data_IF_619147471207
#
_entry.id   IF_619147471207
#
_cell.length_a   1.000
_cell.length_b   1.000
_cell.length_c   1.000
_cell.angle_alpha   90.00
_cell.angle_beta   90.00
_cell.angle_gamma   90.00
#
_symmetry.space_group_name_H-M   'P 1'
#
loop_
_entity.id
_entity.type
_entity.pdbx_description
1 polymer ?
#
# COMPACT_ATOMS: atom_id res chain seq x y z
N UNK A 1 9.67 -5.91 30.41
CA UNK A 1 8.96 -6.25 29.31
C UNK A 1 7.59 -6.18 29.74
N UNK A 2 6.74 -5.74 29.41
CA UNK A 2 5.33 -6.01 29.43
C UNK A 2 4.44 -6.35 29.08
N UNK A 3 3.94 -7.77 29.51
CA UNK A 3 3.19 -8.26 28.95
C UNK A 3 1.33 -8.37 28.20
N UNK A 4 1.64 -6.53 28.70
CA UNK A 4 -0.03 -7.15 28.14
C UNK A 4 0.05 -5.34 26.62
N UNK A 5 1.58 -5.35 26.47
CA UNK A 5 1.83 -4.35 25.15
C UNK A 5 1.68 -5.34 23.97
N UNK A 6 2.35 -6.83 24.18
CA UNK A 6 2.31 -7.60 23.28
C UNK A 6 0.46 -8.06 22.41
N UNK A 7 0.03 -8.56 23.70
CA UNK A 7 -1.54 -8.55 23.26
C UNK A 7 -2.29 -7.64 22.47
N UNK A 8 -1.89 -6.20 23.01
CA UNK A 8 -2.64 -4.73 22.53
C UNK A 8 -2.13 -4.77 21.25
N UNK A 9 -0.90 -5.45 20.66
CA UNK A 9 -0.42 -5.23 19.43
C UNK A 9 -0.80 -6.06 18.49
N UNK A 10 -0.89 -7.38 18.88
CA UNK A 10 -1.74 -8.02 18.29
C UNK A 10 -3.07 -7.87 17.61
N UNK A 11 -4.10 -7.60 18.58
CA UNK A 11 -5.30 -7.11 18.11
C UNK A 11 -5.61 -5.67 17.36
N UNK A 12 -4.79 -4.76 17.87
CA UNK A 12 -4.36 -3.78 16.93
C UNK A 12 -4.27 -4.41 15.03
N UNK A 13 -3.39 -5.10 15.06
CA UNK A 13 -2.80 -5.83 13.61
C UNK A 13 -4.32 -6.85 12.99
N UNK A 14 -4.80 -7.35 13.93
CA UNK A 14 -5.69 -8.14 13.95
C UNK A 14 -7.08 -7.21 13.20
N UNK A 15 -7.43 -6.29 14.14
CA UNK A 15 -8.24 -5.49 13.12
C UNK A 15 -8.12 -4.75 11.95
N UNK A 16 -6.55 -4.84 12.10
CA UNK A 16 -6.55 -3.72 10.89
C UNK A 16 -6.78 -5.01 9.11
N UNK A 17 -5.77 -5.91 9.79
CA UNK A 17 -6.27 -7.06 8.64
C UNK A 17 -7.42 -7.25 8.59
N UNK A 18 -8.54 -7.58 8.70
CA UNK A 18 -9.94 -7.54 9.26
C UNK A 18 -10.64 -6.46 8.38
N UNK A 19 -10.16 -5.01 8.81
CA UNK A 19 -10.60 -3.86 7.62
C UNK A 19 -10.02 -4.18 6.43
N UNK A 20 -8.72 -4.54 5.88
CA UNK A 20 -8.81 -4.94 4.85
C UNK A 20 -8.79 -5.82 3.65
N UNK A 21 -9.31 -6.81 4.61
CA UNK A 21 -10.28 -7.91 4.11
C UNK A 21 -11.46 -7.43 3.77
N UNK A 22 -12.33 -6.69 4.77
CA UNK A 22 -13.41 -6.22 4.21
C UNK A 22 -13.00 -5.08 2.74
N UNK A 23 -12.25 -4.49 2.69
CA UNK A 23 -12.09 -3.52 1.53
C UNK A 23 -11.49 -4.60 -0.08
N UNK A 24 -10.81 -5.47 0.50
CA UNK A 24 -10.41 -6.53 -0.40
C UNK A 24 -11.64 -7.32 -1.22
N UNK A 25 -12.84 -7.20 -0.06
CA UNK A 25 -14.19 -8.10 -1.01
C UNK A 25 -14.89 -7.03 -1.85
N UNK A 26 -14.88 -5.97 -1.75
CA UNK A 26 -15.15 -4.51 -2.72
C UNK A 26 -15.06 -5.11 -3.67
N UNK A 27 -13.17 -4.91 -3.88
CA UNK A 27 -12.34 -5.12 -4.90
C UNK A 27 -12.85 -6.24 -6.28
N UNK A 28 -13.70 -7.69 -5.24
CA UNK A 28 -13.41 -9.10 -5.68
C UNK A 28 -15.01 -9.11 -6.28
N UNK A 29 -15.82 -8.27 -5.97
CA UNK A 29 -17.52 -8.08 -6.32
C UNK A 29 -17.74 -6.97 -7.75
N UNK A 30 -16.87 -5.95 -7.26
CA UNK A 30 -16.65 -4.96 -8.18
C UNK A 30 -16.06 -5.43 -9.98
N UNK A 31 -16.75 -5.43 -10.72
CA UNK A 31 -17.18 -5.72 -12.08
C UNK A 31 -16.06 -4.66 -13.05
N UNK A 32 -16.08 -3.65 -12.50
CA UNK A 32 -14.49 -3.07 -13.21
C UNK A 32 -13.07 -3.73 -12.99
N UNK A 33 -12.62 -4.76 -12.11
CA UNK A 33 -11.45 -5.77 -12.01
C UNK A 33 -11.90 -7.04 -12.39
N UNK A 34 -13.09 -7.27 -13.06
CA UNK A 34 -13.51 -8.75 -13.53
C UNK A 34 -12.08 -9.25 -14.67
N UNK A 35 -11.47 -8.62 -15.58
CA UNK A 35 -10.52 -9.06 -16.26
C UNK A 35 -8.99 -8.98 -15.84
N UNK A 36 -9.00 -8.95 -14.14
CA UNK A 36 -7.80 -8.73 -13.29
C UNK A 36 -7.61 -10.33 -13.58
N UNK A 37 -6.62 -10.93 -14.23
CA UNK A 37 -6.36 -12.27 -13.63
C UNK A 37 -5.70 -12.08 -12.58
N UNK A 38 -5.85 -13.45 -11.56
CA UNK A 38 -5.50 -13.78 -10.61
C UNK A 38 -5.89 -12.58 -9.36
N UNK A 39 -7.18 -11.63 -9.20
CA UNK A 39 -7.45 -10.66 -8.88
C UNK A 39 -7.35 -11.02 -6.89
N UNK A 40 -7.87 -12.07 -6.35
CA UNK A 40 -7.85 -12.74 -5.42
C UNK A 40 -6.25 -12.91 -4.96
N UNK A 41 -5.48 -13.89 -5.27
CA UNK A 41 -4.10 -13.86 -5.02
C UNK A 41 -3.33 -12.32 -5.01
N UNK A 42 -3.69 -11.78 -5.71
CA UNK A 42 -3.09 -10.15 -5.87
C UNK A 42 -3.50 -9.49 -4.54
N UNK A 43 -4.74 -9.40 -4.37
CA UNK A 43 -5.20 -8.59 -3.48
C UNK A 43 -4.29 -8.86 -1.97
N UNK A 44 -4.60 -10.34 -1.87
CA UNK A 44 -3.73 -11.01 -0.51
C UNK A 44 -2.59 -10.36 -0.31
N UNK A 45 -1.49 -10.70 -1.64
CA UNK A 45 -0.04 -10.46 -1.61
C UNK A 45 -0.16 -8.78 -0.97
N UNK A 46 -0.98 -7.99 -2.14
CA UNK A 46 -1.05 -6.54 -1.69
C UNK A 46 -1.13 -6.15 -0.35
N UNK A 47 -2.60 -7.15 0.49
CA UNK A 47 -2.62 -6.59 1.56
C UNK A 47 -1.51 -6.53 2.55
N UNK A 48 -0.75 -8.16 2.82
CA UNK A 48 0.73 -8.20 3.33
C UNK A 48 1.19 -7.49 3.05
N UNK A 49 1.84 -6.37 1.63
CA UNK A 49 2.86 -5.42 1.69
C UNK A 49 2.36 -4.03 2.13
N UNK A 50 0.92 -4.21 1.93
CA UNK A 50 0.63 -2.63 2.72
C UNK A 50 0.80 -2.82 4.06
N UNK A 51 0.37 -4.10 4.72
CA UNK A 51 0.61 -3.80 6.38
C UNK A 51 2.05 -3.89 7.23
N UNK A 52 3.13 -4.37 6.14
CA UNK A 52 4.13 -4.89 6.40
C UNK A 52 5.41 -2.96 6.09
N UNK A 53 4.31 -1.95 5.09
CA UNK A 53 5.06 -0.43 5.00
C UNK A 53 4.26 0.43 6.02
N UNK A 54 3.19 0.13 6.33
CA UNK A 54 2.35 0.75 7.80
C UNK A 54 2.97 0.93 8.94
N UNK A 55 4.33 1.01 9.18
CA UNK A 55 5.74 1.12 9.80
C UNK A 55 4.95 2.19 10.89
N UNK A 56 4.02 2.95 10.86
CA UNK A 56 3.69 3.55 11.86
C UNK A 56 2.47 3.33 12.86
N UNK A 57 1.46 2.03 12.50
CA UNK A 57 0.76 1.58 13.14
C UNK A 57 -0.74 2.25 13.23
N UNK A 58 -0.45 3.40 12.21
CA UNK A 58 -1.56 4.61 11.61
C UNK A 58 -2.59 3.78 10.61
N UNK A 59 -2.46 2.63 10.45
CA UNK A 59 -3.19 2.56 9.02
C UNK A 59 -2.76 3.09 7.38
N UNK A 60 -2.19 4.25 7.41
CA UNK A 60 -2.01 4.64 6.22
C UNK A 60 -0.15 4.98 6.18
N UNK A 61 -0.29 4.97 4.55
CA UNK A 61 1.37 5.01 4.48
C UNK A 61 1.27 6.62 4.16
N UNK A 62 2.27 7.03 5.15
CA UNK A 62 2.90 8.37 5.03
C UNK A 62 4.29 8.80 4.22
N UNK A 63 4.88 9.83 3.90
CA UNK A 63 6.08 10.27 3.13
C UNK A 63 6.84 9.56 3.77
N UNK A 64 7.06 9.43 4.94
CA UNK A 64 8.32 8.33 5.26
C UNK A 64 8.30 6.95 5.49
N UNK A 65 7.45 6.35 5.25
CA UNK A 65 6.82 4.98 5.30
C UNK A 65 7.31 4.70 4.00
N UNK A 66 6.59 5.57 2.90
CA UNK A 66 7.07 5.42 1.72
C UNK A 66 8.48 5.75 1.16
N UNK A 67 9.07 6.48 2.01
CA UNK A 67 10.77 6.77 1.85
C UNK A 67 11.67 5.84 2.50
N UNK A 68 10.70 4.78 3.41
CA UNK A 68 11.68 3.82 3.83
C UNK A 68 11.20 1.95 3.34
N UNK A 69 9.98 1.88 2.46
CA UNK A 69 9.82 1.06 1.46
C UNK A 69 10.41 1.15 0.22
N UNK A 70 11.03 2.53 -0.30
CA UNK A 70 11.72 2.79 -1.51
C UNK A 70 13.18 2.17 -0.95
N UNK A 71 13.63 2.62 0.13
CA UNK A 71 14.80 2.14 0.51
C UNK A 71 15.12 0.90 0.79
N UNK A 72 14.30 0.28 1.85
CA UNK A 72 14.25 -1.55 1.55
C UNK A 72 14.23 -1.76 0.47
N UNK A 73 13.64 -1.28 -0.91
CA UNK A 73 13.71 -1.73 -2.35
C UNK A 73 15.04 -1.47 -2.86
N UNK A 74 16.00 -0.83 -2.39
CA UNK A 74 17.36 -0.14 -2.63
C UNK A 74 16.80 0.64 -3.81
N UNK A 75 15.86 1.48 -3.51
CA UNK A 75 15.76 2.92 -4.20
C UNK A 75 15.54 4.18 -3.63
N UNK A 76 16.70 4.97 -3.36
CA UNK A 76 16.50 6.11 -2.58
C UNK A 76 16.08 7.28 -3.89
N UNK A 77 14.99 7.68 -3.11
CA UNK A 77 14.44 9.12 -3.55
C UNK A 77 14.61 10.54 -2.92
N UNK A 78 14.55 11.56 -3.57
CA UNK A 78 14.62 12.76 -2.95
C UNK A 78 12.87 13.24 -2.57
N UNK A 79 13.09 13.82 -1.26
CA UNK A 79 11.68 14.41 -0.71
C UNK A 79 10.84 14.97 -1.53
N UNK A 80 11.30 15.73 -3.03
CA UNK A 80 10.23 16.44 -3.61
C UNK A 80 9.43 14.82 -4.65
N UNK A 81 10.51 14.09 -5.29
CA UNK A 81 10.32 13.06 -5.83
C UNK A 81 8.90 12.23 -5.01
N UNK A 82 9.29 12.12 -3.79
CA UNK A 82 8.53 11.43 -2.44
C UNK A 82 7.11 11.92 -2.82
N UNK A 83 7.26 13.39 -2.31
CA UNK A 83 5.83 14.30 -2.60
C UNK A 83 5.22 14.25 -3.97
N UNK A 84 5.91 13.91 -4.97
CA UNK A 84 4.92 13.85 -6.33
C UNK A 84 4.56 12.44 -6.40
N UNK A 85 5.17 11.62 -5.65
CA UNK A 85 4.94 10.20 -6.04
C UNK A 85 3.46 10.15 -5.13
N UNK A 86 3.36 10.29 -4.09
CA UNK A 86 2.32 10.81 -2.89
C UNK A 86 0.79 11.33 -3.55
N UNK A 87 1.26 12.06 -4.16
CA UNK A 87 0.43 13.53 -4.84
C UNK A 87 -0.36 11.98 -6.34
N UNK A 88 0.37 11.98 -7.02
CA UNK A 88 0.19 10.64 -8.14
C UNK A 88 -0.68 9.69 -7.84
N UNK A 89 -0.51 9.41 -6.59
CA UNK A 89 -1.31 8.11 -5.89
C UNK A 89 -2.90 8.86 -5.71
N UNK A 90 -2.82 9.66 -4.51
CA UNK A 90 -4.14 10.10 -3.67
C UNK A 90 -4.91 11.02 -4.60
N UNK A 91 -4.26 11.91 -5.77
CA UNK A 91 -4.44 12.35 -6.86
C UNK A 91 -4.52 13.68 -6.62
N UNK A 92 -4.77 14.78 -7.31
CA UNK A 92 -4.58 16.36 -7.36
C UNK A 92 -5.45 16.81 -6.37
N UNK A 93 -6.49 16.22 -6.03
CA UNK A 93 -8.21 16.70 -5.74
C UNK A 93 -8.15 17.45 -3.77
N UNK A 94 -6.74 16.51 -3.23
CA UNK A 94 -6.99 16.43 -1.80
C UNK A 94 -5.80 16.63 -1.40
N UNK A 95 -5.99 17.52 -0.40
CA UNK A 95 -4.60 17.81 0.80
C UNK A 95 -3.78 16.89 1.51
N UNK A 96 -4.34 15.39 0.89
CA UNK A 96 -4.00 14.59 1.86
C UNK A 96 -2.73 14.49 1.55
N UNK A 97 -2.28 13.66 2.88
CA UNK A 97 -0.41 13.46 3.23
C UNK A 97 -0.02 12.16 3.15
N UNK A 98 -1.39 11.43 3.02
CA UNK A 98 -0.83 10.04 3.49
C UNK A 98 -1.94 9.03 2.04
N UNK A 99 -1.16 7.81 1.57
CA UNK A 99 -2.23 6.65 1.10
C UNK A 99 -2.48 5.86 1.24
N UNK A 100 -3.79 5.56 1.66
CA UNK A 100 -4.78 4.88 2.15
C UNK A 100 -4.83 3.72 1.63
N UNK A 101 -5.03 2.42 1.80
CA UNK A 101 -5.44 0.61 1.07
C UNK A 101 -6.22 1.46 -0.38
N UNK A 102 -7.47 1.86 -0.45
CA UNK A 102 -8.06 1.87 -1.69
C UNK A 102 -7.35 2.50 -2.57
N UNK A 103 -6.12 3.46 -2.06
CA UNK A 103 -5.58 4.53 -3.16
C UNK A 103 -4.45 3.53 -2.92
N UNK A 104 -3.33 2.53 -2.63
CA UNK A 104 -2.91 1.48 -3.03
C UNK A 104 -3.01 0.31 -3.97
N UNK A 105 -4.47 -0.03 -3.51
CA UNK A 105 -4.82 -1.05 -4.63
C UNK A 105 -5.21 -0.54 -6.30
N UNK A 106 -5.65 0.87 -5.88
CA UNK A 106 -5.87 1.30 -7.51
C UNK A 106 -4.54 1.72 -8.17
N UNK A 107 -3.42 2.05 -7.20
CA UNK A 107 -2.28 2.28 -7.53
C UNK A 107 -1.27 0.72 -8.56
N UNK A 108 -2.32 -0.28 -7.82
CA UNK A 108 -1.45 -1.65 -7.96
C UNK A 108 -2.03 -2.29 -9.23
N UNK A 109 -3.65 -2.23 -9.07
CA UNK A 109 -4.67 -2.83 -9.56
C UNK A 109 -4.74 -1.57 -11.15
N UNK A 110 -4.23 -0.64 -11.37
CA UNK A 110 -4.48 0.52 -12.54
C UNK A 110 -3.89 0.30 -13.54
N UNK A 111 -4.24 0.54 -14.76
CA UNK A 111 -3.47 0.01 -16.45
C UNK A 111 -2.56 1.13 -16.17
N UNK A 112 -1.78 1.95 -15.18
CA UNK A 112 -0.81 2.98 -15.48
C UNK A 112 -0.66 2.71 -13.83
N UNK A 113 0.45 2.25 -13.63
CA UNK A 113 1.06 1.27 -12.38
C UNK A 113 2.20 2.44 -12.00
N UNK A 114 1.86 4.03 -11.44
CA UNK A 114 2.10 5.10 -11.50
C UNK A 114 3.59 5.19 -10.67
N UNK A 115 3.65 4.68 -9.17
CA UNK A 115 4.88 4.70 -8.75
C UNK A 115 5.65 3.62 -9.06
N UNK A 116 5.06 2.36 -9.40
CA UNK A 116 6.12 1.52 -10.10
C UNK A 116 6.78 1.88 -11.29
N UNK A 117 5.92 2.30 -12.66
CA UNK A 117 7.01 2.87 -13.44
C UNK A 117 7.97 4.32 -12.97
N UNK A 118 8.39 5.10 -11.62
CA UNK A 118 8.74 5.84 -11.50
C UNK A 118 10.43 5.24 -10.91
N UNK A 119 9.76 4.06 -10.29
CA UNK A 119 10.60 3.28 -9.19
C UNK A 119 11.77 2.23 -9.81
N UNK A 120 11.89 2.18 -11.55
CA UNK A 120 13.16 1.38 -12.20
C UNK A 120 11.83 0.52 -12.55
N UNK A 121 12.30 -0.48 -13.60
CA UNK A 121 12.17 -1.67 -13.86
C UNK A 121 13.42 -2.72 -12.61
N UNK A 122 13.61 -2.79 -12.10
CA UNK A 122 13.97 -3.32 -11.14
C UNK A 122 13.38 -3.62 -10.06
N UNK A 123 11.84 -2.73 -10.02
CA UNK A 123 11.52 -3.34 -8.74
C UNK A 123 9.98 -4.26 -9.46
N UNK A 124 9.56 -4.29 -10.97
CA UNK A 124 9.00 -4.76 -11.47
C UNK A 124 8.90 -6.12 -10.93
N UNK A 125 10.57 -7.03 -11.19
CA UNK A 125 10.49 -8.63 -10.99
C UNK A 125 10.36 -8.65 -9.11
N UNK A 126 9.94 -7.64 -8.51
CA UNK A 126 9.65 -7.86 -7.20
C UNK A 126 8.47 -8.16 -6.63
N UNK A 127 7.56 -7.63 -7.43
CA UNK A 127 6.35 -7.41 -7.32
C UNK A 127 5.23 -8.40 -8.52
N UNK A 128 6.18 -9.06 -9.73
CA UNK A 128 5.73 -9.93 -10.59
C UNK A 128 5.92 -11.37 -9.81
#
# INVERSE_FOLDING_TARGET
MDRQAGKAYGILKSQQEDNLNSINETYLTDSKYADVEDLTSKLESFKHKYMEFDLNDQGEIDIMALKRMLEKLGVAKTHLELKKMMSDVVGSKESRETICYTDFLNMMLGKRNAILRLASNALRNIWE
#
